data_IF_339508509551
#
_entry.id   IF_339508509551
#
_cell.length_a   1.000
_cell.length_b   1.000
_cell.length_c   1.000
_cell.angle_alpha   90.00
_cell.angle_beta   90.00
_cell.angle_gamma   90.00
#
_symmetry.space_group_name_H-M   'P 1'
#
loop_
_entity.id
_entity.type
_entity.pdbx_description
1 polymer ?
#
# COMPACT_ATOMS: atom_id res chain seq x y z
N UNK A 1 -18.54 0.65 -10.17
CA UNK A 1 -17.26 -0.63 -9.61
C UNK A 1 -18.17 -0.78 -8.84
N UNK A 2 -18.34 -2.43 -8.96
CA UNK A 2 -19.01 -3.28 -8.08
C UNK A 2 -17.83 -3.36 -6.96
N UNK A 3 -18.49 -4.13 -5.40
CA UNK A 3 -17.71 -4.55 -4.96
C UNK A 3 -16.66 -6.01 -5.23
N UNK A 4 -17.40 -6.52 -6.20
CA UNK A 4 -16.34 -7.96 -6.59
C UNK A 4 -15.18 -7.20 -8.14
N UNK A 5 -15.78 -6.14 -8.32
CA UNK A 5 -14.81 -5.67 -9.27
C UNK A 5 -13.33 -4.80 -8.77
N UNK A 6 -13.34 -4.62 -7.33
CA UNK A 6 -12.56 -4.22 -6.61
C UNK A 6 -11.58 -5.31 -5.55
N UNK A 7 -10.67 -6.24 -6.22
CA UNK A 7 -10.00 -6.73 -5.08
C UNK A 7 -9.37 -6.43 -4.11
N UNK A 8 -9.12 -7.07 -3.04
CA UNK A 8 -7.78 -6.14 -2.18
C UNK A 8 -6.47 -6.34 -2.51
N UNK A 9 -5.50 -5.73 -2.59
CA UNK A 9 -4.26 -5.52 -2.91
C UNK A 9 -3.60 -5.77 -1.94
N UNK A 10 -2.07 -6.47 -1.96
CA UNK A 10 -1.33 -6.28 -1.47
C UNK A 10 -0.11 -5.17 -1.21
N UNK A 11 0.38 -5.33 0.10
CA UNK A 11 1.72 -3.93 -0.21
C UNK A 11 2.74 -3.94 -0.78
N UNK A 12 2.87 -5.66 -1.19
CA UNK A 12 3.90 -5.60 -2.32
C UNK A 12 3.79 -5.04 -3.69
N UNK A 13 2.33 -5.15 -4.27
CA UNK A 13 1.79 -4.34 -5.29
C UNK A 13 2.42 -2.85 -5.03
N UNK A 14 2.28 -2.18 -4.36
CA UNK A 14 2.28 -0.76 -3.63
C UNK A 14 3.96 -0.54 -3.71
N UNK A 15 4.88 -1.61 -3.58
CA UNK A 15 6.57 -1.52 -3.25
C UNK A 15 6.75 -1.21 -5.19
N UNK A 16 6.50 -2.03 -5.46
CA UNK A 16 6.57 -2.39 -7.10
C UNK A 16 6.28 -1.23 -7.86
N UNK A 17 5.10 -0.83 -7.90
CA UNK A 17 4.48 0.53 -8.38
C UNK A 17 5.57 1.60 -7.86
N UNK A 18 5.79 1.71 -6.69
CA UNK A 18 6.95 2.77 -6.26
C UNK A 18 8.46 2.39 -6.81
N UNK A 19 8.94 1.51 -6.85
CA UNK A 19 10.65 1.01 -7.47
C UNK A 19 10.61 1.52 -8.62
N UNK A 20 9.92 2.02 -9.41
CA UNK A 20 10.01 2.26 -11.08
C UNK A 20 9.82 3.94 -11.06
N UNK A 21 9.23 4.48 -10.26
CA UNK A 21 8.66 5.89 -10.73
C UNK A 21 9.10 6.69 -9.17
N UNK A 22 10.11 7.01 -8.54
CA UNK A 22 10.80 7.77 -7.51
C UNK A 22 9.87 9.10 -7.47
N UNK A 23 9.38 9.14 -6.07
CA UNK A 23 8.62 10.24 -5.65
C UNK A 23 7.38 10.50 -6.14
N UNK A 24 6.44 9.44 -6.67
CA UNK A 24 4.92 9.80 -7.20
C UNK A 24 4.60 8.52 -6.21
N UNK A 25 3.32 9.12 -5.64
CA UNK A 25 2.18 8.51 -4.74
C UNK A 25 1.28 7.27 -5.66
N UNK A 26 1.51 6.08 -4.94
CA UNK A 26 0.74 4.93 -5.65
C UNK A 26 -0.41 4.89 -4.61
N UNK A 27 -1.31 4.97 -5.91
CA UNK A 27 -2.46 5.16 -5.69
C UNK A 27 -3.52 4.05 -5.67
N UNK A 28 -3.98 3.04 -5.47
CA UNK A 28 -5.01 1.87 -4.65
C UNK A 28 -6.04 1.89 -4.39
N UNK A 29 -6.83 1.41 -6.08
CA UNK A 29 -8.81 2.09 -5.85
C UNK A 29 -8.79 0.32 -5.29
N UNK A 30 -9.11 0.36 -3.76
CA UNK A 30 -9.08 -0.90 -3.49
C UNK A 30 -9.13 -1.23 -1.61
N UNK A 31 -8.54 -1.98 -1.04
CA UNK A 31 -8.29 -2.46 0.29
C UNK A 31 -6.90 -3.11 0.14
N UNK A 32 -5.71 -1.83 0.82
CA UNK A 32 -4.12 -2.59 1.17
C UNK A 32 -4.53 -3.32 2.30
N UNK A 33 -3.79 -4.76 1.93
CA UNK A 33 -3.66 -5.76 2.56
C UNK A 33 -2.03 -5.78 3.39
N UNK A 34 -2.33 -6.10 4.53
CA UNK A 34 -0.69 -6.32 4.82
C UNK A 34 -0.40 -7.56 4.22
N UNK A 35 1.25 -7.72 3.48
CA UNK A 35 2.23 -8.52 3.40
C UNK A 35 2.94 -9.03 4.34
N UNK A 36 3.15 -9.63 4.72
CA UNK A 36 4.21 -10.22 5.85
C UNK A 36 5.34 -10.66 5.09
N UNK A 37 5.13 -10.83 3.63
CA UNK A 37 6.60 -11.72 3.16
C UNK A 37 7.62 -10.48 3.02
N UNK A 38 6.91 -8.97 3.29
CA UNK A 38 8.07 -8.12 2.71
C UNK A 38 8.43 -7.61 4.69
N UNK A 39 9.55 -8.07 4.47
CA UNK A 39 9.97 -7.89 6.29
C UNK A 39 10.96 -6.53 6.12
N UNK A 40 10.64 -5.77 5.20
CA UNK A 40 11.09 -4.27 5.27
C UNK A 40 10.58 -3.12 4.01
N UNK A 41 9.59 -2.73 4.74
CA UNK A 41 8.71 -1.70 3.81
C UNK A 41 9.39 -0.34 4.02
N UNK A 42 9.82 0.04 2.50
CA UNK A 42 10.17 1.35 2.28
C UNK A 42 9.35 2.47 2.66
N UNK A 43 10.32 3.71 2.87
CA UNK A 43 9.20 4.56 3.14
C UNK A 43 8.70 5.06 1.51
N UNK A 44 7.16 5.23 1.47
CA UNK A 44 6.32 5.41 0.47
C UNK A 44 5.54 6.16 0.56
N UNK A 45 4.61 6.81 -0.24
CA UNK A 45 3.52 7.53 0.38
C UNK A 45 1.84 6.51 -1.06
N UNK A 46 1.39 6.20 -0.24
CA UNK A 46 0.44 5.41 -0.33
C UNK A 46 -1.08 5.71 -0.06
N UNK A 47 -1.92 5.75 -1.25
CA UNK A 47 -2.96 6.49 -0.94
C UNK A 47 -4.09 5.41 -1.08
N UNK A 48 -5.18 4.89 -0.85
CA UNK A 48 -5.90 3.53 -0.53
C UNK A 48 -7.12 3.89 -0.06
N UNK A 49 -8.34 3.08 -0.67
CA UNK A 49 -9.81 3.28 0.24
C UNK A 49 -10.63 2.49 1.37
N UNK A 50 -9.15 1.32 2.09
CA UNK A 50 -9.06 0.89 2.95
C UNK A 50 -7.80 0.63 3.42
N UNK A 51 -7.59 0.86 4.36
CA UNK A 51 -6.72 0.04 5.22
C UNK A 51 -6.29 -0.95 6.06
N UNK A 52 -6.05 -2.22 6.04
CA UNK A 52 -5.64 -3.17 7.41
C UNK A 52 -4.69 -2.52 8.39
N UNK A 53 -5.13 -2.55 9.52
CA UNK A 53 -4.19 -1.99 11.09
C UNK A 53 -2.74 -2.44 10.98
N UNK A 54 -2.44 -3.18 10.42
CA UNK A 54 -1.30 -4.15 10.22
C UNK A 54 -0.21 -3.39 9.26
N UNK A 55 -1.45 -3.18 8.28
CA UNK A 55 -0.40 -2.31 7.06
C UNK A 55 -0.26 -0.87 7.41
N UNK A 56 -1.45 -0.11 7.64
CA UNK A 56 -0.74 1.27 8.27
C UNK A 56 -0.19 1.50 9.34
N UNK A 57 0.13 0.39 10.63
CA UNK A 57 1.02 0.31 11.15
C UNK A 57 2.65 0.48 10.82
N UNK A 58 2.98 -0.75 9.91
CA UNK A 58 4.37 -1.17 8.99
C UNK A 58 4.52 0.74 8.42
N UNK A 59 3.42 0.83 7.70
CA UNK A 59 4.11 2.32 6.47
C UNK A 59 4.23 3.34 7.21
N UNK A 60 3.21 3.26 8.32
CA UNK A 60 3.88 4.44 9.20
C UNK A 60 5.28 4.66 10.30
N UNK A 61 5.40 3.02 10.46
CA UNK A 61 7.02 2.67 11.15
C UNK A 61 7.77 2.79 9.97
N UNK A 62 7.53 2.97 8.63
CA UNK A 62 8.51 2.69 7.89
C UNK A 62 8.50 4.56 7.45
N UNK A 63 8.10 5.32 8.18
CA UNK A 63 7.89 7.01 7.73
C UNK A 63 7.41 7.27 6.74
N UNK A 64 6.72 6.40 6.19
CA UNK A 64 5.66 6.41 5.01
C UNK A 64 4.06 7.14 4.94
N UNK A 65 3.43 7.65 4.48
CA UNK A 65 2.22 9.02 4.49
C UNK A 65 1.00 7.85 4.03
N UNK A 66 -0.10 7.46 4.61
CA UNK A 66 -1.08 6.82 4.63
C UNK A 66 -2.29 7.91 4.01
N UNK A 67 -3.48 7.92 3.18
CA UNK A 67 -4.03 8.57 2.74
C UNK A 67 -5.46 8.06 2.20
#
# INVERSE_FOLDING_TARGET
MSRTDKPPHLAQEAHHLHEGEGGKIAVIVGTLIDDKRLYEVPAMKVVALRFTETARARILKAGGECT
#
